data_IF_542582806258
#
_entry.id   IF_542582806258
#
_cell.length_a   1.000
_cell.length_b   1.000
_cell.length_c   1.000
_cell.angle_alpha   90.00
_cell.angle_beta   90.00
_cell.angle_gamma   90.00
#
_symmetry.space_group_name_H-M   'P 1'
#
loop_
_entity.id
_entity.type
_entity.pdbx_description
1 polymer ?
#
# COMPACT_ATOMS: atom_id res chain seq x y z
N UNK A 1 -0.36 4.26 -8.63
CA UNK A 1 -0.04 2.78 -8.09
C UNK A 1 -1.65 1.90 -7.39
N UNK A 2 -2.20 1.22 -7.77
CA UNK A 2 -3.41 0.95 -7.02
C UNK A 2 -3.14 -0.22 -5.87
N UNK A 3 -3.71 -0.21 -4.60
CA UNK A 3 -3.52 -1.02 -3.80
C UNK A 3 -5.04 -1.38 -3.10
N UNK A 4 -5.59 -2.39 -2.57
CA UNK A 4 -6.65 -2.70 -1.21
C UNK A 4 -6.19 -2.99 -0.68
N UNK A 5 -6.87 -2.77 0.84
CA UNK A 5 -6.51 -2.86 2.46
C UNK A 5 -8.38 -3.20 3.16
N UNK A 6 -8.33 -4.23 3.82
CA UNK A 6 -9.41 -4.42 4.37
C UNK A 6 -9.45 -3.49 6.16
N UNK A 7 -10.40 -3.64 6.28
CA UNK A 7 -11.01 -2.60 7.81
C UNK A 7 -12.19 -3.43 8.54
N UNK A 8 -12.05 -3.71 9.59
CA UNK A 8 -12.89 -4.46 10.81
C UNK A 8 -13.83 -3.59 10.82
N UNK A 9 -15.12 -4.22 10.89
CA UNK A 9 -16.10 -3.71 11.44
C UNK A 9 -16.83 -3.77 12.78
N UNK A 10 -17.64 -2.98 13.82
CA UNK A 10 -18.03 -3.26 14.76
C UNK A 10 -18.53 -4.54 15.16
N UNK A 11 -19.53 -5.14 14.21
CA UNK A 11 -19.92 -6.40 14.00
C UNK A 11 -19.01 -7.18 13.80
N UNK A 12 -17.50 -7.05 13.55
CA UNK A 12 -16.47 -8.20 12.86
C UNK A 12 -16.86 -8.37 11.31
N UNK A 13 -17.83 -8.09 10.97
CA UNK A 13 -17.93 -7.52 9.40
C UNK A 13 -16.37 -7.01 8.75
N UNK A 14 -16.19 -7.05 7.54
CA UNK A 14 -14.82 -6.66 6.97
C UNK A 14 -15.80 -5.53 5.50
N UNK A 15 -15.24 -4.51 5.42
CA UNK A 15 -15.03 -3.87 4.18
C UNK A 15 -13.48 -3.60 3.86
N UNK A 16 -13.47 -3.30 2.54
CA UNK A 16 -12.27 -3.38 1.33
C UNK A 16 -12.28 -1.85 1.19
N UNK A 17 -11.17 -1.31 1.55
CA UNK A 17 -10.57 0.37 1.11
C UNK A 17 -9.70 0.20 -0.31
N UNK A 18 -10.26 0.24 -1.22
CA UNK A 18 -9.66 0.36 -2.66
C UNK A 18 -9.27 1.82 -2.91
N UNK A 19 -7.29 2.08 -3.03
CA UNK A 19 -6.93 3.18 -3.05
C UNK A 19 -6.09 2.94 -4.35
N UNK A 20 -5.88 4.53 -5.18
CA UNK A 20 -5.24 4.98 -6.18
C UNK A 20 -4.26 6.26 -5.56
N UNK A 21 -2.85 5.90 -6.19
CA UNK A 21 -2.25 6.44 -4.78
C UNK A 21 -0.90 7.27 -6.29
N UNK A 22 -1.18 8.77 -6.32
CA UNK A 22 0.48 9.29 -7.53
C UNK A 22 1.87 8.88 -6.67
N UNK A 23 2.46 8.16 -7.46
CA UNK A 23 3.90 7.44 -7.09
C UNK A 23 4.43 8.66 -6.75
N UNK A 24 4.21 9.74 -7.14
CA UNK A 24 5.38 10.95 -6.71
C UNK A 24 4.90 12.01 -5.98
N UNK A 25 3.73 12.53 -5.66
CA UNK A 25 3.14 12.81 -4.99
C UNK A 25 3.10 12.47 -3.74
N UNK A 26 2.50 11.23 -3.88
CA UNK A 26 1.84 10.26 -2.91
C UNK A 26 0.32 10.92 -1.96
N UNK A 27 -0.01 11.25 -3.33
CA UNK A 27 -1.64 11.92 -3.04
C UNK A 27 -2.27 10.85 -3.39
N UNK A 28 -3.65 10.62 -2.88
CA UNK A 28 -4.37 9.21 -2.81
C UNK A 28 -5.27 10.23 -4.04
N UNK A 29 -5.38 9.62 -5.20
CA UNK A 29 -6.21 10.73 -6.43
C UNK A 29 -7.39 9.41 -6.83
N UNK A 30 -7.22 8.09 -6.44
CA UNK A 30 -8.63 8.24 -6.36
C UNK A 30 -9.49 7.05 -5.18
N UNK A 31 -10.46 6.75 -4.58
CA UNK A 31 -10.33 5.55 -3.79
C UNK A 31 -11.83 5.01 -3.17
N UNK A 32 -12.26 3.89 -2.61
CA UNK A 32 -13.63 3.65 -2.60
C UNK A 32 -14.02 2.39 -1.20
N UNK A 33 -14.87 2.66 -0.30
CA UNK A 33 -14.97 1.77 0.44
C UNK A 33 -16.24 1.01 0.38
N UNK A 34 -16.11 -0.79 0.19
CA UNK A 34 -16.79 -1.42 0.26
C UNK A 34 -16.88 -2.54 0.93
N UNK A 35 -18.40 -3.39 0.92
CA UNK A 35 -18.18 -4.64 1.78
C UNK A 35 -17.75 -5.79 0.76
N UNK A 36 -17.26 -5.50 -0.36
CA UNK A 36 -16.96 -6.34 -1.58
C UNK A 36 -15.73 -6.15 -2.54
N UNK A 37 -14.85 -6.92 -2.59
CA UNK A 37 -13.62 -7.09 -3.70
C UNK A 37 -14.23 -7.51 -5.06
N UNK A 38 -15.07 -6.60 -5.43
CA UNK A 38 -15.90 -6.80 -6.78
C UNK A 38 -14.87 -5.88 -7.64
N UNK A 39 -13.99 -6.26 -8.82
CA UNK A 39 -13.38 -5.10 -9.98
C UNK A 39 -14.45 -3.67 -10.59
N UNK A 40 -15.40 -4.10 -10.68
CA UNK A 40 -16.43 -2.89 -10.53
C UNK A 40 -16.28 -1.42 -9.51
N UNK A 41 -15.89 -1.98 -8.07
CA UNK A 41 -15.42 -1.14 -7.08
C UNK A 41 -13.95 -0.79 -7.55
N UNK A 42 -13.51 -1.34 -7.85
CA UNK A 42 -11.92 -0.50 -7.83
C UNK A 42 -12.11 -0.14 -9.43
N UNK A 43 -12.89 -0.21 -10.47
CA UNK A 43 -12.93 0.67 -11.48
C UNK A 43 -13.62 2.11 -11.17
N UNK A 44 -14.13 2.30 -9.89
CA UNK A 44 -15.14 3.82 -9.49
C UNK A 44 -13.75 4.01 -9.08
N UNK A 45 -12.62 3.79 -8.15
CA UNK A 45 -11.51 4.05 -7.74
C UNK A 45 -10.59 4.51 -9.11
N UNK A 46 -10.53 3.92 -9.57
CA UNK A 46 -9.94 4.27 -11.25
C UNK A 46 -10.64 5.44 -12.01
N UNK A 47 -11.32 5.16 -11.85
CA UNK A 47 -12.62 6.08 -12.44
C UNK A 47 -11.84 7.87 -11.95
N UNK A 48 -12.31 7.71 -10.55
CA UNK A 48 -11.99 9.11 -9.92
C UNK A 48 -10.66 9.67 -10.46
N UNK A 49 -9.33 8.85 -10.45
CA UNK A 49 -8.28 8.59 -10.63
C UNK A 49 -7.77 9.64 -12.14
N UNK A 50 -8.75 8.77 -13.11
CA UNK A 50 -8.44 9.14 -14.52
C UNK A 50 -9.35 10.91 -14.56
N UNK A 51 -10.49 11.00 -14.07
CA UNK A 51 -11.12 12.03 -13.70
C UNK A 51 -10.13 13.25 -13.58
N UNK A 52 -9.44 13.35 -12.52
CA UNK A 52 -8.52 14.36 -11.76
C UNK A 52 -7.15 13.93 -13.01
N UNK A 53 -6.73 12.76 -13.31
CA UNK A 53 -5.50 13.00 -14.12
C UNK A 53 -5.91 14.39 -15.57
N UNK A 54 -7.43 13.50 -16.19
CA UNK A 54 -7.83 14.52 -17.30
C UNK A 54 -8.15 15.76 -16.96
N UNK A 55 -8.85 16.08 -15.73
CA UNK A 55 -8.29 17.41 -15.18
C UNK A 55 -7.14 18.54 -15.25
N UNK A 56 -6.38 17.80 -14.72
CA UNK A 56 -4.89 18.20 -14.87
C UNK A 56 -4.34 18.40 -15.62
N UNK A 57 -4.51 17.91 -16.66
CA UNK A 57 -3.39 17.76 -18.06
C UNK A 57 -4.47 18.21 -19.33
N UNK A 58 -5.82 18.74 -19.24
CA UNK A 58 -6.54 19.35 -20.27
C UNK A 58 -6.50 18.44 -21.21
N UNK A 59 -6.68 17.31 -21.01
CA UNK A 59 -6.31 15.60 -22.46
C UNK A 59 -6.77 15.02 -22.04
N UNK A 60 -8.08 14.41 -23.02
CA UNK A 60 -7.96 12.80 -22.08
C UNK A 60 -7.19 11.65 -22.57
N UNK A 61 -6.01 11.93 -23.34
CA UNK A 61 -4.95 11.04 -23.41
C UNK A 61 -4.04 11.15 -22.51
N UNK A 62 -3.54 10.14 -21.66
CA UNK A 62 -2.86 9.73 -21.00
C UNK A 62 -1.78 9.05 -21.02
N UNK A 63 -1.37 9.30 -22.02
CA UNK A 63 -0.24 9.12 -22.50
C UNK A 63 0.90 9.28 -21.27
N UNK A 64 2.20 8.02 -21.60
CA UNK A 64 2.81 8.57 -20.25
C UNK A 64 2.84 7.77 -18.93
N UNK A 65 1.77 8.15 -18.17
CA UNK A 65 1.17 7.61 -17.54
C UNK A 65 1.35 6.10 -17.59
N UNK A 66 2.14 5.70 -16.28
CA UNK A 66 1.94 4.07 -15.99
C UNK A 66 1.00 4.01 -14.86
N UNK A 67 0.04 2.99 -14.82
CA UNK A 67 -0.58 2.22 -14.14
C UNK A 67 0.02 0.58 -13.76
N UNK A 68 0.55 0.92 -11.87
CA UNK A 68 0.95 -0.11 -11.07
C UNK A 68 0.13 -0.81 -10.60
N UNK A 69 0.21 -2.06 -9.95
CA UNK A 69 -1.05 -3.11 -9.25
C UNK A 69 -0.40 -3.78 -8.63
N UNK A 70 -0.44 -4.89 -8.51
CA UNK A 70 -0.31 -6.28 -8.25
C UNK A 70 -0.80 -7.04 -8.65
N UNK A 71 -0.89 -8.12 -9.20
CA UNK A 71 -1.27 -8.98 -10.19
C UNK A 71 -3.23 -9.77 -9.06
N UNK A 72 -3.43 -9.06 -8.45
CA UNK A 72 -5.20 -9.35 -7.90
C UNK A 72 -5.88 -9.52 -9.18
N UNK A 73 -6.62 -9.99 -8.65
CA UNK A 73 -7.56 -10.15 -10.03
C UNK A 73 -8.89 -9.06 -10.76
N UNK A 74 -8.80 -8.65 -9.41
CA UNK A 74 -9.63 -6.99 -9.83
C UNK A 74 -8.45 -6.00 -11.10
N UNK A 75 -7.47 -6.47 -11.07
CA UNK A 75 -6.93 -5.51 -12.26
C UNK A 75 -6.75 -6.25 -13.22
N UNK A 76 -6.63 -7.52 -13.27
CA UNK A 76 -6.74 -8.55 -14.24
C UNK A 76 -7.57 -8.66 -15.44
N UNK A 77 -8.97 -7.82 -14.88
CA UNK A 77 -10.21 -7.86 -15.48
C UNK A 77 -10.16 -7.30 -16.87
N UNK A 78 -10.86 -7.94 -17.67
CA UNK A 78 -10.63 -7.00 -19.32
C UNK A 78 -11.53 -5.78 -19.16
N UNK A 79 -12.37 -5.50 -18.21
CA UNK A 79 -12.92 -4.09 -17.98
C UNK A 79 -11.86 -3.01 -17.61
N UNK A 80 -11.11 -3.88 -16.23
CA UNK A 80 -10.18 -2.53 -16.05
C UNK A 80 -8.98 -2.49 -17.14
N UNK A 81 -8.47 -2.98 -17.35
CA UNK A 81 -7.44 -3.20 -18.45
C UNK A 81 -8.00 -2.40 -19.97
N UNK A 82 -9.19 -2.56 -19.82
CA UNK A 82 -9.67 -1.73 -21.39
C UNK A 82 -10.21 -0.27 -20.97
N UNK A 83 -10.54 -0.18 -19.68
CA UNK A 83 -10.46 1.41 -19.23
C UNK A 83 -9.29 2.11 -18.73
N UNK A 84 -7.57 1.55 -18.78
CA UNK A 84 -6.84 2.02 -19.01
C UNK A 84 -6.37 2.25 -20.07
N UNK A 85 -6.85 1.05 -21.10
CA UNK A 85 -6.10 1.40 -22.77
C UNK A 85 -6.75 2.53 -23.28
N UNK A 86 -7.85 2.90 -23.05
CA UNK A 86 -8.59 3.68 -23.44
C UNK A 86 -8.15 5.18 -23.43
N UNK A 87 -7.71 5.21 -22.36
CA UNK A 87 -7.05 6.68 -21.92
C UNK A 87 -5.09 6.60 -21.90
N UNK A 88 -5.39 5.42 -22.86
CA UNK A 88 -3.58 5.42 -23.33
C UNK A 88 -2.82 5.27 -21.93
N UNK A 89 -2.91 4.66 -20.95
CA UNK A 89 -2.23 4.70 -19.95
C UNK A 89 -1.67 3.02 -19.69
N UNK A 90 0.01 2.89 -19.90
CA UNK A 90 0.77 1.59 -20.13
C UNK A 90 0.28 1.15 -18.31
N UNK A 91 0.38 -0.02 -18.62
CA UNK A 91 0.31 -1.53 -17.66
C UNK A 91 1.25 -1.67 -16.89
N UNK A 92 1.74 -1.38 -15.76
CA UNK A 92 2.58 -2.73 -15.10
C UNK A 92 2.14 -3.37 -13.64
N UNK A 93 2.83 -4.33 -14.02
CA UNK A 93 2.36 -5.37 -12.63
C UNK A 93 3.56 -5.98 -12.04
N UNK A 94 3.15 -5.91 -10.36
CA UNK A 94 4.45 -6.59 -9.38
C UNK A 94 4.74 -8.23 -10.59
N UNK A 95 6.11 -7.90 -10.55
CA UNK A 95 6.70 -9.33 -10.51
C UNK A 95 7.18 -9.81 -9.64
N UNK A 96 7.10 -11.51 -9.68
CA UNK A 96 7.76 -12.80 -8.30
C UNK A 96 7.23 -12.36 -7.35
N UNK A 97 6.18 -11.30 -6.99
CA UNK A 97 6.03 -11.38 -5.72
C UNK A 97 7.32 -9.80 -4.79
N UNK A 98 7.52 -9.62 -5.33
CA UNK A 98 8.79 -8.26 -4.59
C UNK A 98 8.16 -7.59 -3.89
N UNK A 99 8.28 -6.98 -2.61
CA UNK A 99 7.77 -6.64 -2.20
C UNK A 99 8.09 -5.21 -2.37
N UNK A 100 8.97 -4.09 -2.97
CA UNK A 100 9.64 -3.41 -3.20
C UNK A 100 8.70 -2.76 -4.14
N UNK A 101 8.12 -3.04 -4.94
CA UNK A 101 7.61 -2.89 -6.24
C UNK A 101 5.84 -2.24 -6.10
N UNK A 102 5.45 -2.38 -5.07
CA UNK A 102 3.89 -1.41 -4.42
C UNK A 102 3.95 -0.47 -3.11
N UNK A 103 5.45 -0.59 -2.89
CA UNK A 103 5.48 0.13 -1.46
C UNK A 103 5.27 1.16 -1.09
N UNK A 104 4.88 2.43 -2.07
CA UNK A 104 4.16 3.64 -2.03
C UNK A 104 2.83 3.29 -1.48
N UNK A 105 2.18 2.67 -2.22
CA UNK A 105 0.64 2.13 -2.15
C UNK A 105 0.33 1.47 -0.37
N UNK A 106 1.52 0.57 -0.64
CA UNK A 106 1.48 -0.30 0.79
C UNK A 106 1.72 0.91 2.09
N UNK A 107 2.31 1.80 2.08
CA UNK A 107 2.91 2.52 2.71
C UNK A 107 1.50 3.77 3.07
N UNK A 108 1.23 3.78 2.26
CA UNK A 108 -0.14 4.86 2.26
C UNK A 108 -1.10 4.06 2.92
N UNK A 109 -1.58 2.92 2.46
CA UNK A 109 -2.44 2.12 3.72
C UNK A 109 -1.93 2.00 5.18
N UNK A 110 -0.58 1.37 5.03
CA UNK A 110 0.14 1.49 6.69
C UNK A 110 -0.36 2.92 7.21
N UNK A 111 -0.02 4.25 6.51
CA UNK A 111 -0.74 5.22 7.14
C UNK A 111 -2.02 5.27 7.38
N UNK A 112 -3.06 5.27 6.65
CA UNK A 112 -4.63 5.54 7.05
C UNK A 112 -4.21 4.31 8.03
N UNK A 113 -4.20 2.90 7.90
CA UNK A 113 -3.87 2.54 9.21
C UNK A 113 -4.04 2.46 10.91
N UNK A 114 -2.87 2.82 10.53
CA UNK A 114 -2.03 3.53 12.14
C UNK A 114 -2.60 4.93 12.65
N UNK A 115 -2.82 5.84 11.95
CA UNK A 115 -2.95 7.10 11.86
C UNK A 115 -4.84 7.34 12.34
N UNK A 116 -5.36 6.34 11.59
CA UNK A 116 -6.87 6.60 12.08
C UNK A 116 -7.93 5.39 12.01
N UNK A 117 -7.30 4.27 11.47
CA UNK A 117 -8.25 3.16 11.84
C UNK A 117 -8.06 2.52 13.11
N UNK A 118 -6.80 2.30 13.32
CA UNK A 118 -6.61 1.88 14.68
C UNK A 118 -6.78 2.70 15.43
N UNK A 119 -6.43 3.67 16.08
CA UNK A 119 -7.28 4.77 16.59
C UNK A 119 -8.46 4.99 16.87
N UNK A 120 -9.48 4.33 15.86
CA UNK A 120 -10.75 4.85 16.32
C UNK A 120 -11.16 3.26 17.07
N UNK A 121 -11.72 3.53 18.27
CA UNK A 121 -12.06 2.11 18.95
C UNK A 121 -13.32 1.53 18.24
N UNK A 122 -13.99 1.76 17.47
CA UNK A 122 -14.23 0.95 15.88
C UNK A 122 -15.40 1.99 15.09
N UNK A 123 -16.24 0.88 13.84
CA UNK A 123 -16.54 1.64 12.71
C UNK A 123 -17.84 1.04 12.81
N UNK A 124 -18.64 1.74 13.30
CA UNK A 124 -20.75 1.42 13.68
C UNK A 124 -21.03 0.59 12.48
N UNK A 125 -20.69 0.81 11.37
CA UNK A 125 -21.03 0.33 9.94
C UNK A 125 -20.24 1.02 8.51
N UNK A 126 -20.40 0.47 7.62
CA UNK A 126 -20.08 0.94 6.03
C UNK A 126 -19.42 2.13 6.12
N UNK A 127 -20.66 2.67 6.41
CA UNK A 127 -21.24 4.29 6.03
C UNK A 127 -20.34 5.54 7.20
N UNK A 128 -19.92 4.97 8.18
CA UNK A 128 -19.33 5.38 9.22
C UNK A 128 -18.15 5.53 9.15
N UNK A 129 -17.42 4.24 8.70
CA UNK A 129 -16.46 3.52 7.99
C UNK A 129 -15.76 5.00 6.72
N UNK A 130 -16.81 4.92 5.71
CA UNK A 130 -16.55 6.11 4.65
C UNK A 130 -16.34 7.11 4.81
N UNK A 131 -17.11 7.76 6.10
CA UNK A 131 -17.33 9.39 6.35
C UNK A 131 -15.88 9.57 7.32
N UNK A 132 -15.80 8.45 7.87
CA UNK A 132 -14.46 9.05 9.13
C UNK A 132 -12.83 8.90 7.83
N UNK A 133 -12.89 7.94 6.83
CA UNK A 133 -12.12 7.85 6.11
C UNK A 133 -11.26 8.50 5.35
N UNK A 134 -12.82 9.25 4.35
CA UNK A 134 -12.52 10.18 3.44
C UNK A 134 -12.31 12.07 4.54
N UNK A 135 -12.70 12.39 5.22
CA UNK A 135 -12.24 12.95 6.13
C UNK A 135 -10.84 12.40 6.53
N UNK A 136 -10.40 11.80 6.79
CA UNK A 136 -9.17 11.59 7.09
C UNK A 136 -8.11 11.34 5.47
N UNK A 137 -8.50 10.87 4.62
CA UNK A 137 -7.94 10.89 3.12
C UNK A 137 -8.18 12.59 2.51
N UNK A 138 -9.10 13.31 3.40
CA UNK A 138 -8.98 14.75 2.82
C UNK A 138 -8.03 15.54 3.35
N UNK A 139 -7.73 15.29 5.02
CA UNK A 139 -6.76 15.52 5.86
C UNK A 139 -5.30 15.02 5.11
N UNK A 140 -5.48 13.98 5.15
CA UNK A 140 -3.85 13.28 4.30
C UNK A 140 -3.42 13.86 3.21
N UNK A 141 -4.21 14.38 1.80
CA UNK A 141 -4.26 14.74 1.01
C UNK A 141 -3.43 16.54 1.11
N UNK A 142 -4.22 17.09 2.25
CA UNK A 142 -4.04 18.72 1.60
C UNK A 142 -3.49 19.60 3.07
N UNK A 143 -3.43 18.45 4.45
CA UNK A 143 -2.86 18.92 5.38
C UNK A 143 -1.46 18.15 6.43
N UNK A 144 -1.55 16.89 5.76
CA UNK A 144 -0.81 16.01 6.27
C UNK A 144 0.68 16.11 5.73
N UNK A 145 1.97 16.62 6.63
CA UNK A 145 3.31 16.77 5.61
C UNK A 145 3.78 15.62 5.77
N UNK A 146 4.74 15.23 4.78
CA UNK A 146 5.37 13.67 4.46
C UNK A 146 6.97 13.93 4.05
N UNK A 147 7.96 13.27 5.33
CA UNK A 147 9.26 13.46 5.07
C UNK A 147 9.54 13.08 3.52
N UNK A 148 9.29 12.65 2.94
CA UNK A 148 9.31 11.77 1.51
C UNK A 148 9.71 12.77 0.57
N UNK A 149 8.52 13.97 0.54
CA UNK A 149 8.50 14.82 -0.53
C UNK A 149 8.68 16.51 0.51
N UNK A 150 9.65 16.45 1.39
CA UNK A 150 10.59 17.69 1.74
C UNK A 150 9.34 17.81 2.73
N UNK A 151 8.21 17.68 3.53
CA UNK A 151 7.48 17.80 4.56
C UNK A 151 6.14 18.81 4.03
N UNK A 152 6.47 18.66 2.39
CA UNK A 152 5.43 19.27 1.75
C UNK A 152 3.52 18.31 2.28
N UNK A 153 2.49 18.82 1.74
CA UNK A 153 1.89 17.91 1.42
C UNK A 153 1.40 17.48 0.20
N UNK A 154 0.81 16.45 -0.22
CA UNK A 154 0.37 15.61 -1.28
C UNK A 154 0.23 16.46 -2.26
N UNK A 155 -1.18 16.99 -2.05
CA UNK A 155 -1.72 18.20 -3.30
C UNK A 155 -0.84 19.13 -3.59
N UNK A 156 0.20 19.53 -2.69
CA UNK A 156 0.74 20.65 -3.51
C UNK A 156 1.78 19.81 -4.60
N UNK A 157 2.54 18.77 -4.09
CA UNK A 157 3.52 18.41 -4.58
C UNK A 157 3.17 17.53 -5.99
N UNK A 158 1.85 17.18 -6.26
CA UNK A 158 1.26 16.56 -7.26
C UNK A 158 1.01 17.66 -8.25
N UNK A 159 1.41 19.01 -7.80
CA UNK A 159 1.31 20.10 -9.23
C UNK A 159 2.50 20.10 -9.66
N UNK A 160 3.73 20.34 -8.88
CA UNK A 160 5.21 20.00 -8.97
C UNK A 160 5.79 19.36 -9.56
N UNK A 161 6.55 19.31 -10.28
CA UNK A 161 7.56 19.14 -11.20
C UNK A 161 9.18 19.21 -10.73
N UNK A 162 10.12 17.80 -11.17
CA UNK A 162 11.26 17.53 -11.08
C UNK A 162 11.62 16.64 -9.24
N UNK A 163 12.25 16.19 -9.04
CA UNK A 163 12.49 15.77 -7.86
C UNK A 163 12.63 16.45 -6.40
N UNK A 164 11.71 15.87 -5.80
CA UNK A 164 11.50 15.76 -4.13
C UNK A 164 12.57 15.70 -2.90
N UNK A 165 13.02 17.05 -2.56
CA UNK A 165 13.88 16.92 -1.45
C UNK A 165 13.40 15.33 -0.22
N UNK A 166 14.30 14.03 -0.40
CA UNK A 166 13.71 13.59 0.88
C UNK A 166 14.54 14.18 2.57
N UNK A 167 13.84 14.44 2.96
CA UNK A 167 14.15 14.58 4.20
C UNK A 167 14.51 13.62 5.79
N UNK A 168 15.38 12.35 4.79
CA UNK A 168 15.52 11.38 5.66
C UNK A 168 17.15 10.74 4.95
N UNK A 169 17.50 9.99 5.83
CA UNK A 169 18.85 9.70 4.95
C UNK A 169 19.01 8.14 5.19
N UNK A 170 19.03 7.31 4.26
CA UNK A 170 18.62 5.98 4.07
C UNK A 170 19.91 5.00 4.77
N UNK A 171 19.17 4.50 5.71
CA UNK A 171 20.45 4.04 6.98
C UNK A 171 21.25 2.83 5.83
N UNK A 172 22.30 3.00 5.71
CA UNK A 172 23.12 1.81 4.74
C UNK A 172 23.76 0.78 6.13
N UNK A 173 22.93 -0.13 6.33
CA UNK A 173 23.71 -1.35 7.08
C UNK A 173 25.01 -2.27 6.42
N UNK A 174 25.74 -2.21 7.43
CA UNK A 174 26.86 -2.89 6.55
C UNK A 174 26.24 -4.30 6.44
N UNK A 175 26.87 -4.58 5.19
CA UNK A 175 26.63 -6.12 4.58
C UNK A 175 27.34 -7.13 5.96
N UNK A 176 26.82 -7.97 6.42
CA UNK A 176 27.11 -9.18 7.59
C UNK A 176 28.28 -10.14 6.21
N UNK A 177 29.02 -9.94 6.08
CA UNK A 177 30.16 -10.69 5.64
C UNK A 177 29.96 -11.89 6.31
N UNK A 178 29.25 -12.90 5.68
CA UNK A 178 29.48 -13.89 6.14
C UNK A 178 31.01 -14.50 6.12
N UNK A 179 32.20 -14.61 6.89
CA UNK A 179 33.34 -15.23 6.61
C UNK A 179 32.97 -16.37 6.76
N UNK A 180 33.08 -17.24 5.83
CA UNK A 180 33.62 -19.04 5.79
C UNK A 180 34.38 -19.53 6.28
N UNK A 181 34.36 -19.10 7.67
CA UNK A 181 35.54 -19.58 8.57
C UNK A 181 35.15 -20.96 8.94
N UNK A 182 35.86 -21.92 8.00
CA UNK A 182 36.47 -23.13 8.24
C UNK A 182 35.26 -23.94 9.54
N UNK A 183 34.26 -24.93 9.40
CA UNK A 183 33.91 -25.27 10.80
C UNK A 183 35.07 -25.94 11.16
N UNK A 184 35.53 -25.78 12.51
CA UNK A 184 36.81 -26.56 13.04
C UNK A 184 36.11 -27.57 13.68
N UNK A 185 36.04 -28.89 13.00
CA UNK A 185 35.55 -29.88 13.60
C UNK A 185 36.11 -30.44 15.42
N UNK A 186 37.11 -29.63 16.11
CA UNK A 186 37.32 -30.30 17.15
C UNK A 186 36.86 -30.20 18.54
N UNK A 187 35.27 -30.07 18.60
CA UNK A 187 34.44 -29.74 20.06
C UNK A 187 33.46 -30.52 19.68
N UNK A 188 33.69 -31.46 19.50
CA UNK A 188 32.27 -32.57 19.27
C UNK A 188 32.85 -33.64 20.49
N UNK A 189 33.01 -33.05 22.30
CA UNK A 189 33.60 -33.48 23.32
C UNK A 189 31.98 -33.85 23.79
N UNK A 190 31.31 -35.03 23.70
CA UNK A 190 30.47 -35.14 24.58
C UNK A 190 29.85 -34.77 25.93
N UNK A 191 28.65 -34.80 26.26
CA UNK A 191 27.76 -35.23 27.35
C UNK A 191 26.35 -35.92 27.04
N UNK A 192 26.23 -37.33 26.94
CA UNK A 192 25.37 -38.17 27.46
C UNK A 192 24.56 -37.73 28.66
N UNK A 193 23.79 -37.22 29.47
CA UNK A 193 22.65 -37.78 29.95
C UNK A 193 21.55 -38.16 29.92
N UNK A 194 21.70 -39.18 30.58
CA UNK A 194 21.00 -40.60 30.79
C UNK A 194 19.32 -40.24 31.37
N UNK A 195 18.01 -40.98 31.32
CA UNK A 195 16.99 -41.20 31.41
C UNK A 195 17.01 -41.05 32.96
N UNK A 196 15.72 -40.03 33.22
CA UNK A 196 14.91 -40.59 34.24
C UNK A 196 13.55 -40.26 34.06
N UNK A 197 12.87 -41.34 34.20
CA UNK A 197 11.33 -41.55 33.77
C UNK A 197 10.37 -40.78 35.49
N UNK A 198 9.77 -40.03 35.26
CA UNK A 198 8.72 -39.95 36.55
C UNK A 198 7.37 -39.46 35.83
N UNK A 199 6.62 -41.04 35.84
CA UNK A 199 5.09 -40.94 35.75
C UNK A 199 4.32 -40.24 36.99
N UNK A 200 3.26 -39.47 37.02
CA UNK A 200 2.60 -39.34 38.08
C UNK A 200 1.30 -38.66 37.72
N UNK A 201 0.18 -39.28 37.13
CA UNK A 201 -1.49 -39.45 37.17
C UNK A 201 -1.76 -37.59 38.21
N UNK A 202 -2.85 -37.32 38.05
CA UNK A 202 -4.20 -37.02 38.49
C UNK A 202 -4.51 -35.68 37.17
#
# INVERSE_FOLDING_TARGET
MSDITYIVLADGSVCYLHLITDAYSHKIVGWMLADTLRAAITMQALEQAIKQAVELRGNTSLKGLIHHSDRGVQYCCDAYVAMLQAHEIAISMTEDYNPTDNAIAERVNGIIKCERVYRQSHFNDIGHARDVIGRYIHFYNYHRPHMSIGYKVPALVHLEQGEQKKMWKKKIYPQKTFDNGEYDASLSGRTTRSDESVSRNI
#
